data_IF_245011592783
#
_entry.id   IF_245011592783
#
_cell.length_a   1.000
_cell.length_b   1.000
_cell.length_c   1.000
_cell.angle_alpha   90.00
_cell.angle_beta   90.00
_cell.angle_gamma   90.00
#
_symmetry.space_group_name_H-M   'P 1'
#
loop_
_entity.id
_entity.type
_entity.pdbx_description
1 polymer ?
#
# COMPACT_ATOMS: atom_id res chain seq x y z
N UNK A 1 0.29 -1.24 -4.52
CA UNK A 1 -0.24 -1.95 -3.53
C UNK A 1 -1.23 -2.62 -3.96
N UNK A 2 -1.84 -3.59 -3.74
CA UNK A 2 -2.77 -4.48 -4.02
C UNK A 2 -3.68 -5.64 -3.24
N UNK A 3 -4.96 -5.47 -3.99
CA UNK A 3 -6.14 -6.36 -2.77
C UNK A 3 -6.13 -7.41 -3.45
N UNK A 4 -5.56 -8.39 -2.45
CA UNK A 4 -5.26 -9.68 -2.88
C UNK A 4 -6.62 -11.09 -3.48
N UNK A 5 -7.99 -10.48 -3.43
CA UNK A 5 -9.08 -11.32 -3.99
C UNK A 5 -9.46 -10.36 -5.28
N UNK A 6 -8.77 -9.64 -5.84
CA UNK A 6 -8.99 -8.47 -7.14
C UNK A 6 -9.27 -9.74 -8.36
N UNK A 7 -10.83 -9.35 -8.88
CA UNK A 7 -10.81 -10.37 -9.58
C UNK A 7 -10.70 -9.69 -10.99
N UNK A 8 -10.39 -8.45 -10.80
CA UNK A 8 -9.83 -8.05 -12.50
C UNK A 8 -8.72 -7.74 -12.87
N UNK A 9 -8.05 -7.42 -11.77
CA UNK A 9 -5.81 -7.43 -12.02
C UNK A 9 -5.92 -8.42 -11.50
N UNK A 10 -4.95 -9.34 -11.17
CA UNK A 10 -4.69 -10.68 -10.82
C UNK A 10 -3.68 -9.99 -10.03
N UNK A 11 -3.17 -10.57 -8.78
CA UNK A 11 -2.32 -10.14 -7.80
C UNK A 11 -0.67 -10.14 -8.62
N UNK A 12 -0.68 -11.66 -8.92
CA UNK A 12 0.99 -11.72 -9.96
C UNK A 12 0.98 -10.85 -10.99
N UNK A 13 0.27 -9.92 -11.10
CA UNK A 13 0.43 -8.60 -12.34
C UNK A 13 1.16 -7.82 -11.54
N UNK A 14 1.19 -7.32 -10.47
CA UNK A 14 2.30 -6.60 -9.29
C UNK A 14 3.44 -7.46 -8.67
N UNK A 15 3.32 -8.93 -8.27
CA UNK A 15 4.25 -9.46 -7.87
C UNK A 15 5.62 -9.63 -9.03
N UNK A 16 5.14 -10.04 -10.13
CA UNK A 16 6.22 -9.76 -11.42
C UNK A 16 6.81 -8.60 -11.46
N UNK A 17 6.12 -7.17 -11.14
CA UNK A 17 6.38 -5.67 -11.82
C UNK A 17 7.36 -5.63 -10.15
N UNK A 18 7.01 -5.92 -8.90
CA UNK A 18 7.64 -5.67 -7.84
C UNK A 18 9.19 -6.62 -8.25
N UNK A 19 9.20 -8.27 -8.25
CA UNK A 19 10.23 -8.88 -8.76
C UNK A 19 11.46 -7.86 -9.61
N UNK A 20 10.74 -7.80 -10.85
CA UNK A 20 11.47 -7.07 -11.89
C UNK A 20 12.20 -5.44 -11.62
N UNK A 21 11.50 -4.67 -10.65
CA UNK A 21 12.08 -3.66 -10.29
C UNK A 21 13.62 -3.61 -8.91
N UNK A 22 12.86 -4.88 -8.35
CA UNK A 22 13.68 -5.34 -6.93
C UNK A 22 15.43 -5.72 -8.01
N UNK A 23 14.88 -6.72 -8.88
CA UNK A 23 16.29 -7.31 -9.65
C UNK A 23 16.97 -5.68 -10.62
N UNK A 24 16.54 -5.10 -10.96
CA UNK A 24 16.64 -3.73 -11.34
C UNK A 24 17.05 -2.96 -10.28
N UNK A 25 17.53 -3.24 -8.61
CA UNK A 25 18.19 -2.00 -7.75
C UNK A 25 17.75 -1.31 -7.54
N UNK A 26 16.04 -1.27 -8.08
CA UNK A 26 15.25 -0.10 -7.88
C UNK A 26 14.70 -0.49 -5.92
N UNK A 27 14.24 0.58 -5.18
CA UNK A 27 13.80 0.44 -3.62
C UNK A 27 12.38 0.59 -4.05
N UNK A 28 11.62 -0.40 -4.10
CA UNK A 28 10.20 -0.84 -4.03
C UNK A 28 9.39 -1.40 -2.59
N UNK A 29 8.59 0.02 -2.38
CA UNK A 29 7.40 -0.69 -1.31
C UNK A 29 6.47 -1.60 -2.20
N UNK A 30 5.98 -2.60 -1.29
CA UNK A 30 5.18 -3.36 -1.96
C UNK A 30 4.37 -3.56 -0.79
N UNK A 31 2.98 -3.78 -0.78
CA UNK A 31 1.86 -3.74 0.22
C UNK A 31 0.46 -4.46 -0.08
N UNK A 32 -0.23 -5.74 0.33
CA UNK A 32 -1.06 -6.27 0.21
C UNK A 32 -2.06 -5.84 0.63
N UNK A 33 -3.60 -5.91 0.74
CA UNK A 33 -4.39 -6.35 1.75
C UNK A 33 -5.36 -7.19 1.25
N UNK A 34 -5.46 -8.17 2.68
CA UNK A 34 -6.37 -9.51 2.39
C UNK A 34 -7.33 -9.21 2.93
N UNK A 35 -8.45 -9.25 1.67
CA UNK A 35 -9.58 -9.51 2.16
C UNK A 35 -10.76 -8.65 1.22
N UNK A 36 -9.35 -7.85 0.58
CA UNK A 36 -9.72 -6.59 -0.70
C UNK A 36 -9.53 -6.88 -2.30
N UNK A 37 -10.67 -6.71 -2.98
CA UNK A 37 -10.48 -6.62 -4.44
C UNK A 37 -9.96 -5.69 -4.87
N UNK A 38 -10.84 -5.46 -6.38
CA UNK A 38 -10.39 -4.22 -7.37
C UNK A 38 -10.16 -2.63 -6.74
N UNK A 39 -10.60 -2.67 -5.16
CA UNK A 39 -10.67 -1.35 -4.47
C UNK A 39 -10.62 -1.70 -2.81
N UNK A 40 -10.39 -0.53 -2.35
CA UNK A 40 -10.30 -1.03 -1.06
C UNK A 40 -11.45 -0.99 -0.42
N UNK A 41 -12.09 -1.59 0.76
CA UNK A 41 -13.59 -1.79 1.25
C UNK A 41 -13.53 -1.24 2.76
N UNK A 42 -12.44 -1.73 3.08
CA UNK A 42 -11.87 -1.39 4.97
C UNK A 42 -11.52 -0.18 5.11
N UNK A 43 -11.92 0.68 6.16
CA UNK A 43 -11.44 2.13 6.11
C UNK A 43 -9.56 1.75 6.63
N UNK A 44 -9.43 0.78 7.51
CA UNK A 44 -8.45 0.40 7.91
C UNK A 44 -6.92 0.21 6.87
N UNK A 45 -7.44 -0.30 6.05
CA UNK A 45 -7.01 -0.74 4.88
C UNK A 45 -6.58 0.62 4.06
N UNK A 46 -7.63 1.32 3.84
CA UNK A 46 -8.05 2.83 3.44
C UNK A 46 -6.65 3.63 3.99
N UNK A 47 -6.93 3.60 5.51
CA UNK A 47 -6.05 4.14 6.04
C UNK A 47 -4.14 4.23 5.97
N UNK A 48 -3.78 2.71 5.85
CA UNK A 48 -2.99 2.43 5.59
C UNK A 48 -2.37 2.72 3.96
N UNK A 49 -3.38 2.58 3.18
CA UNK A 49 -2.98 2.74 1.81
C UNK A 49 -2.42 3.89 1.82
N UNK A 50 -3.27 5.47 2.24
CA UNK A 50 -3.33 6.95 2.08
C UNK A 50 -1.79 7.09 3.23
N UNK A 51 -1.03 6.62 4.44
CA UNK A 51 0.01 6.08 5.05
C UNK A 51 0.70 6.29 3.99
N UNK A 52 1.22 5.33 3.79
CA UNK A 52 2.18 4.77 2.71
C UNK A 52 1.99 5.55 1.60
N UNK A 53 1.29 6.10 1.30
CA UNK A 53 1.31 6.95 -0.19
C UNK A 53 2.10 8.30 0.37
N UNK A 54 1.54 9.02 1.34
CA UNK A 54 1.83 10.25 1.53
C UNK A 54 3.32 10.40 1.84
N UNK A 55 3.89 8.85 2.84
CA UNK A 55 5.09 8.54 2.97
C UNK A 55 6.09 8.39 1.85
N UNK A 56 5.89 7.70 1.04
CA UNK A 56 6.25 7.67 -0.40
C UNK A 56 6.56 8.79 -1.14
N UNK A 57 5.64 8.99 -1.41
CA UNK A 57 5.75 10.39 -1.84
C UNK A 57 5.86 11.84 -1.50
N UNK A 58 6.68 12.24 -0.10
CA UNK A 58 7.55 13.19 0.81
C UNK A 58 8.70 12.24 0.50
N UNK A 59 9.33 11.14 0.62
CA UNK A 59 10.63 10.52 0.31
C UNK A 59 10.86 10.90 -1.36
N UNK A 60 10.25 10.90 -2.20
CA UNK A 60 10.42 11.60 -3.53
C UNK A 60 10.82 12.57 -3.94
N UNK A 61 9.22 13.33 -3.47
CA UNK A 61 8.85 15.09 -3.84
C UNK A 61 8.93 16.05 -2.93
N UNK A 62 9.48 15.64 -1.29
CA UNK A 62 9.40 16.41 -0.41
C UNK A 62 8.05 16.60 0.13
N UNK A 63 7.95 17.47 1.05
CA UNK A 63 6.95 17.82 1.95
C UNK A 63 6.38 17.57 2.95
N UNK A 64 5.21 17.84 3.51
CA UNK A 64 4.83 17.22 4.61
C UNK A 64 4.04 15.86 4.73
N UNK A 65 4.69 14.96 5.39
CA UNK A 65 3.26 14.07 5.62
C UNK A 65 2.80 13.66 7.14
N UNK A 66 1.71 13.26 7.56
CA UNK A 66 1.05 13.46 8.96
C UNK A 66 1.15 12.50 9.63
N UNK A 67 2.05 11.68 9.51
CA UNK A 67 3.08 10.51 10.34
C UNK A 67 2.40 9.97 10.81
N UNK A 68 2.38 9.55 11.92
CA UNK A 68 1.94 8.46 12.98
C UNK A 68 0.95 9.03 13.68
N UNK A 69 -0.44 8.62 14.21
CA UNK A 69 -1.40 8.94 14.50
C UNK A 69 -2.52 8.15 15.44
N UNK A 70 -3.27 8.45 16.32
CA UNK A 70 -4.20 7.43 17.05
C UNK A 70 -5.07 7.11 16.12
N UNK A 71 -5.56 7.42 14.92
CA UNK A 71 -6.00 6.38 14.00
C UNK A 71 -5.50 5.14 13.77
N UNK A 72 -4.24 5.13 13.77
CA UNK A 72 -3.26 3.63 12.90
C UNK A 72 -3.83 2.86 14.24
N UNK A 73 -3.80 3.32 15.34
CA UNK A 73 -3.83 2.30 16.48
C UNK A 73 -5.22 1.34 16.50
N UNK A 74 -6.41 2.76 16.29
CA UNK A 74 -7.40 2.22 16.08
C UNK A 74 -7.66 1.12 14.79
N UNK A 75 -6.80 1.34 14.07
CA UNK A 75 -6.78 0.60 12.86
C UNK A 75 -6.14 -0.96 12.98
N UNK A 76 -5.30 -0.93 13.66
CA UNK A 76 -4.81 -2.12 14.54
C UNK A 76 -5.86 -2.74 15.20
N UNK A 77 -6.44 -2.25 16.17
CA UNK A 77 -7.57 -3.05 17.19
C UNK A 77 -8.64 -3.81 16.68
N UNK A 78 -8.70 -3.46 15.57
CA UNK A 78 -10.00 -3.93 14.50
C UNK A 78 -9.99 -4.84 13.11
#
# INVERSE_FOLDING_TARGET
>A
MHGVNDPRVKLEQSEWMVAALRKAGKDVQYVTFTGDGHGNQKWTNNLTMYRKTEDFLAQCLGGRTSGFDYYQLGAWAF
#
